data_IF_449934664099
#
_entry.id   IF_449934664099
#
_cell.length_a   1.000
_cell.length_b   1.000
_cell.length_c   1.000
_cell.angle_alpha   90.00
_cell.angle_beta   90.00
_cell.angle_gamma   90.00
#
_symmetry.space_group_name_H-M   'P 1'
#
loop_
_entity.id
_entity.type
_entity.pdbx_description
1 polymer ?
#
# COMPACT_ATOMS: atom_id res chain seq x y z
N UNK A 1 4.70 6.57 7.73
CA UNK A 1 5.61 7.12 6.63
C UNK A 1 6.91 7.92 7.01
N UNK A 2 7.91 7.63 6.84
CA UNK A 2 9.33 8.20 7.62
C UNK A 2 8.73 9.96 7.70
N UNK A 3 8.65 10.98 8.81
CA UNK A 3 8.94 11.99 9.13
C UNK A 3 7.34 12.80 8.84
N UNK A 4 6.55 11.86 8.59
CA UNK A 4 4.84 12.78 8.34
C UNK A 4 4.09 12.43 9.95
N UNK A 5 3.42 13.71 10.70
CA UNK A 5 3.37 13.38 11.89
C UNK A 5 2.17 12.91 11.77
N UNK A 6 1.66 11.87 12.60
CA UNK A 6 0.14 11.60 13.03
C UNK A 6 -0.10 11.55 14.08
N UNK A 7 -1.18 11.89 13.88
CA UNK A 7 -2.44 12.51 15.34
C UNK A 7 -3.15 11.27 15.61
N UNK A 8 -3.38 10.63 16.86
CA UNK A 8 -4.41 10.30 17.18
C UNK A 8 -5.69 10.89 17.59
N UNK A 9 -6.89 10.99 17.01
CA UNK A 9 -8.50 11.60 17.44
C UNK A 9 -9.08 10.71 18.31
N UNK A 10 -9.86 11.21 19.00
CA UNK A 10 -11.01 10.42 19.44
C UNK A 10 -12.48 11.06 19.41
N UNK A 11 -12.59 12.55 18.81
CA UNK A 11 -13.86 13.03 18.07
C UNK A 11 -13.56 12.99 17.11
N UNK A 12 -14.81 14.42 16.31
CA UNK A 12 -15.22 14.96 15.27
C UNK A 12 -14.17 16.41 15.28
N UNK A 13 -14.05 17.06 16.68
CA UNK A 13 -13.58 17.89 16.57
C UNK A 13 -12.64 18.68 16.77
N UNK A 14 -11.78 17.46 17.75
CA UNK A 14 -10.25 17.21 17.31
C UNK A 14 -9.51 17.15 15.82
N UNK A 15 -10.46 16.17 14.83
CA UNK A 15 -10.07 16.21 13.32
C UNK A 15 -10.61 17.44 12.88
N UNK A 16 -11.02 18.08 13.08
CA UNK A 16 -11.93 19.55 12.31
C UNK A 16 -10.67 20.37 12.82
N UNK A 17 -10.04 20.51 13.97
CA UNK A 17 -8.82 21.13 14.29
C UNK A 17 -8.02 20.73 13.68
N UNK A 18 -7.31 19.58 13.13
CA UNK A 18 -6.08 19.33 12.35
C UNK A 18 -6.32 19.41 11.17
N UNK A 19 -7.43 19.70 10.18
CA UNK A 19 -7.68 19.92 9.20
C UNK A 19 -7.87 21.56 8.78
N UNK A 20 -8.09 22.35 9.87
CA UNK A 20 -7.80 24.11 10.07
C UNK A 20 -6.56 23.83 9.85
N UNK A 21 -5.61 23.18 10.80
CA UNK A 21 -4.22 23.25 10.96
C UNK A 21 -3.33 22.94 9.63
N UNK A 22 -3.77 21.90 8.88
CA UNK A 22 -3.53 21.90 7.57
C UNK A 22 -3.59 22.77 6.83
N UNK A 23 -4.70 22.93 6.62
CA UNK A 23 -5.37 24.16 5.49
C UNK A 23 -4.34 25.62 5.82
N UNK A 24 -4.31 25.98 7.34
CA UNK A 24 -3.39 27.02 7.36
C UNK A 24 -2.62 27.05 6.93
N UNK A 25 -1.66 26.25 7.38
CA UNK A 25 -0.07 26.04 6.71
C UNK A 25 -0.04 26.13 5.36
N UNK A 26 -0.99 25.31 4.69
CA UNK A 26 -0.79 25.42 3.02
C UNK A 26 -0.97 27.03 2.77
N UNK A 27 -1.61 27.41 3.64
CA UNK A 27 -1.82 29.07 3.18
C UNK A 27 -0.80 30.12 3.46
N UNK A 28 0.10 29.66 4.29
CA UNK A 28 1.24 30.53 4.53
C UNK A 28 2.46 29.67 3.83
N UNK A 29 2.20 28.75 3.38
CA UNK A 29 3.31 28.28 2.45
C UNK A 29 3.17 28.78 1.53
N UNK A 30 1.65 29.21 1.03
CA UNK A 30 1.39 29.91 -0.39
C UNK A 30 2.13 31.63 -0.44
N UNK A 31 2.02 32.30 0.73
CA UNK A 31 2.46 33.49 1.12
C UNK A 31 3.78 33.90 0.97
N UNK A 32 4.41 33.11 1.91
CA UNK A 32 6.07 33.40 1.85
C UNK A 32 6.75 33.09 0.45
N UNK A 33 6.27 32.23 -0.77
CA UNK A 33 6.95 32.74 -1.78
C UNK A 33 6.16 32.81 -3.21
N UNK A 34 5.03 32.77 -3.08
CA UNK A 34 3.56 32.79 -4.85
C UNK A 34 2.29 32.46 -4.11
N UNK A 35 1.72 33.20 -4.32
CA UNK A 35 0.46 33.20 -4.41
C UNK A 35 0.00 32.09 -5.38
N UNK A 36 0.02 30.77 -5.18
CA UNK A 36 -1.11 29.45 -5.67
C UNK A 36 -1.20 27.96 -4.93
N UNK A 37 -2.06 28.25 -4.29
CA UNK A 37 -2.93 26.68 -4.11
C UNK A 37 -3.34 25.92 -5.26
N UNK A 38 -3.57 26.37 -6.55
CA UNK A 38 -3.51 25.78 -7.73
C UNK A 38 -1.92 24.95 -7.66
N UNK A 39 -1.10 25.07 -7.38
CA UNK A 39 0.12 24.59 -7.53
C UNK A 39 0.76 23.24 -6.33
N UNK A 40 -0.28 23.06 -5.84
CA UNK A 40 0.42 22.29 -4.81
C UNK A 40 -0.68 21.15 -4.73
N UNK A 41 -0.11 19.71 -4.63
CA UNK A 41 -0.90 18.47 -4.19
C UNK A 41 -1.26 18.51 -2.74
N UNK A 42 -2.17 18.69 -2.08
CA UNK A 42 -2.93 17.99 -0.81
C UNK A 42 -3.11 16.69 -0.64
N UNK A 43 -2.82 15.61 0.64
CA UNK A 43 -3.10 14.53 0.70
C UNK A 43 -3.50 14.19 2.41
N UNK A 44 -4.54 14.22 2.48
CA UNK A 44 -5.13 13.95 3.80
C UNK A 44 -5.55 12.31 4.20
N UNK A 45 -4.71 11.92 5.17
CA UNK A 45 -5.19 10.58 5.62
C UNK A 45 -5.78 9.87 6.85
N UNK A 46 -6.74 9.44 7.14
CA UNK A 46 -7.46 9.31 7.90
C UNK A 46 -7.29 7.12 8.03
N UNK A 47 -6.78 7.31 9.26
CA UNK A 47 -6.62 5.37 9.63
C UNK A 47 -7.40 5.02 10.92
N UNK A 48 -7.95 4.40 10.44
CA UNK A 48 -9.25 3.85 10.97
C UNK A 48 -8.50 2.17 11.53
N UNK A 49 -8.81 2.08 12.84
CA UNK A 49 -8.05 0.30 13.34
C UNK A 49 -9.07 -0.27 14.09
N UNK A 50 -10.04 -0.88 13.70
CA UNK A 50 -10.82 -1.91 14.61
C UNK A 50 -10.45 -2.88 15.22
N UNK A 51 -10.62 -3.47 16.46
CA UNK A 51 -10.57 -4.89 17.00
C UNK A 51 -11.91 -5.35 17.51
N UNK A 52 -12.06 -6.07 16.86
CA UNK A 52 -13.38 -7.12 17.81
C UNK A 52 -13.01 -7.85 18.58
N UNK A 53 -13.50 -7.79 19.48
CA UNK A 53 -13.35 -7.98 21.18
C UNK A 53 -13.40 -9.65 21.47
N UNK A 54 -14.70 -9.80 20.65
CA UNK A 54 -15.10 -11.41 20.58
C UNK A 54 -14.28 -12.31 20.10
N UNK A 55 -13.99 -12.22 18.33
CA UNK A 55 -12.97 -12.59 17.70
C UNK A 55 -11.39 -12.65 17.69
N UNK A 56 -11.12 -11.34 18.22
CA UNK A 56 -9.70 -10.91 18.51
C UNK A 56 -9.06 -10.40 16.91
N UNK A 57 -9.97 -10.21 16.02
CA UNK A 57 -9.63 -10.15 14.58
C UNK A 57 -9.19 -8.23 14.59
N UNK A 58 -8.04 -7.91 13.78
CA UNK A 58 -8.22 -6.41 13.80
C UNK A 58 -8.38 -6.02 12.53
N UNK A 59 -8.99 -5.39 12.35
CA UNK A 59 -9.09 -4.94 10.68
C UNK A 59 -8.50 -3.13 10.83
N UNK A 60 -7.91 -3.06 9.40
CA UNK A 60 -7.78 -1.37 9.46
C UNK A 60 -8.46 -1.42 8.31
N UNK A 61 -8.54 0.44 8.25
CA UNK A 61 -8.76 0.94 6.66
C UNK A 61 -8.11 2.26 6.58
N UNK A 62 -7.76 2.31 5.56
CA UNK A 62 -7.01 3.91 5.09
C UNK A 62 -7.75 4.82 4.21
N UNK A 63 -8.03 5.61 4.62
CA UNK A 63 -8.90 6.88 3.97
C UNK A 63 -7.72 7.56 3.23
N UNK A 64 -7.75 7.59 1.73
CA UNK A 64 -7.16 9.30 1.50
C UNK A 64 -7.96 10.15 0.21
N UNK A 65 -8.00 11.29 0.86
CA UNK A 65 -8.54 12.30 0.62
C UNK A 65 -7.15 13.55 -0.36
N UNK A 66 -7.81 13.12 -1.55
CA UNK A 66 -6.50 14.09 -2.11
C UNK A 66 -7.06 15.09 -3.40
N UNK A 67 -7.01 16.33 -2.95
CA UNK A 67 -6.97 17.78 -3.83
C UNK A 67 -5.50 17.90 -4.30
N UNK A 68 -5.73 17.53 -5.85
CA UNK A 68 -4.41 17.72 -6.75
C UNK A 68 -4.43 18.96 -7.54
N UNK A 69 -3.43 19.77 -7.28
CA UNK A 69 -2.77 20.58 -8.57
C UNK A 69 -3.75 20.96 -9.51
N UNK A 70 -3.96 21.71 -10.38
CA UNK A 70 -4.66 22.39 -11.49
C UNK A 70 -3.92 21.32 -12.70
N UNK A 71 -4.59 21.40 -13.42
CA UNK A 71 -4.64 20.40 -14.49
C UNK A 71 -3.97 21.25 -15.90
N UNK A 72 -3.74 22.88 -15.67
CA UNK A 72 -3.71 23.50 -16.74
C UNK A 72 -2.39 23.28 -17.43
N UNK A 73 -2.42 23.62 -18.79
CA UNK A 73 -0.78 23.51 -18.84
C UNK A 73 -0.24 24.61 -18.77
N UNK A 74 0.88 24.44 -18.29
CA UNK A 74 2.24 25.26 -18.36
C UNK A 74 2.26 26.29 -19.45
N UNK A 75 2.18 25.77 -20.45
CA UNK A 75 2.49 26.62 -22.04
C UNK A 75 1.43 27.94 -22.08
N UNK A 76 0.55 28.09 -21.19
CA UNK A 76 -0.32 29.05 -21.04
C UNK A 76 -0.29 30.05 -20.07
N UNK A 77 0.61 29.26 -18.77
CA UNK A 77 1.18 30.11 -17.97
C UNK A 77 2.31 31.73 -18.75
N UNK A 78 2.07 32.75 -18.36
CA UNK A 78 3.44 33.39 -18.72
C UNK A 78 4.09 33.57 -17.72
N UNK A 79 4.41 32.45 -16.71
CA UNK A 79 5.36 32.09 -16.02
C UNK A 79 7.14 31.90 -16.34
N UNK A 80 8.13 33.18 -16.05
CA UNK A 80 9.25 32.89 -16.02
C UNK A 80 10.56 32.91 -15.00
N UNK A 81 11.93 32.46 -15.26
CA UNK A 81 12.41 32.15 -14.22
C UNK A 81 12.22 30.99 -13.08
N UNK A 82 12.28 31.61 -12.10
CA UNK A 82 11.92 30.51 -10.84
C UNK A 82 10.41 29.73 -10.95
N UNK A 83 9.06 30.18 -11.25
CA UNK A 83 7.80 30.21 -11.45
C UNK A 83 8.01 29.07 -12.68
N UNK A 84 8.56 29.41 -13.63
CA UNK A 84 8.52 28.33 -14.75
C UNK A 84 8.99 26.77 -13.91
N UNK A 85 10.30 26.50 -13.20
CA UNK A 85 10.66 25.65 -12.98
C UNK A 85 9.75 24.99 -11.85
N UNK A 86 9.27 25.75 -11.23
CA UNK A 86 7.87 25.10 -10.10
C UNK A 86 6.81 24.22 -10.83
N UNK A 87 6.31 25.43 -12.24
CA UNK A 87 5.46 24.57 -13.10
C UNK A 87 5.27 23.84 -13.84
N UNK A 88 6.56 23.44 -14.05
CA UNK A 88 7.62 21.94 -14.82
C UNK A 88 6.98 21.12 -13.79
N UNK A 89 7.29 20.93 -12.09
CA UNK A 89 7.98 20.43 -11.48
C UNK A 89 6.38 19.86 -10.86
N UNK A 90 5.33 20.40 -11.52
CA UNK A 90 3.82 20.61 -11.09
C UNK A 90 3.45 19.78 -11.89
N UNK A 91 3.11 19.71 -13.01
CA UNK A 91 3.48 18.91 -14.22
C UNK A 91 3.91 17.63 -14.62
N UNK A 92 5.01 17.61 -13.94
CA UNK A 92 5.63 16.16 -13.84
C UNK A 92 4.99 15.34 -12.98
N UNK A 93 4.43 15.71 -11.69
CA UNK A 93 3.48 14.68 -11.15
C UNK A 93 1.70 14.13 -12.06
N UNK A 94 1.36 15.46 -12.32
CA UNK A 94 0.32 15.22 -13.02
C UNK A 94 0.71 14.43 -14.11
N UNK A 95 1.69 14.48 -15.00
CA UNK A 95 1.60 14.07 -16.33
C UNK A 95 2.00 12.23 -16.02
N UNK A 96 3.36 11.97 -14.99
CA UNK A 96 3.51 10.75 -14.07
C UNK A 96 2.05 10.31 -13.88
N UNK A 97 1.13 10.63 -13.36
CA UNK A 97 -0.20 9.85 -13.15
C UNK A 97 -1.05 9.56 -14.16
N UNK A 98 -1.03 10.52 -15.13
CA UNK A 98 -0.91 10.45 -16.85
C UNK A 98 -0.74 9.20 -17.08
N UNK A 99 0.23 8.72 -17.22
CA UNK A 99 0.89 7.26 -17.65
C UNK A 99 1.00 6.51 -16.44
N UNK A 100 0.72 6.34 -15.38
CA UNK A 100 0.32 5.43 -14.57
C UNK A 100 -1.07 4.76 -15.05
N UNK A 101 -1.97 6.08 -15.16
CA UNK A 101 -3.48 6.04 -15.57
C UNK A 101 -3.45 4.89 -16.81
N UNK A 102 -2.58 5.44 -18.01
CA UNK A 102 -2.54 5.02 -19.20
C UNK A 102 -2.09 3.17 -19.52
N UNK A 103 -0.53 3.19 -18.61
CA UNK A 103 -0.39 1.71 -18.42
C UNK A 103 -1.51 1.00 -17.85
N UNK A 104 -1.60 1.29 -16.88
CA UNK A 104 -3.09 0.48 -16.31
C UNK A 104 -4.15 0.21 -17.22
N UNK A 105 -4.66 0.80 -17.97
CA UNK A 105 -5.46 1.09 -19.11
C UNK A 105 -5.39 0.20 -20.36
N UNK A 106 -3.65 -0.06 -21.06
CA UNK A 106 -3.10 -0.43 -21.91
C UNK A 106 -3.74 -1.57 -22.48
N UNK A 107 -4.49 -2.31 -23.41
CA UNK A 107 -5.16 -2.92 -24.06
C UNK A 107 -4.48 -4.44 -23.69
N UNK A 108 -3.12 -4.04 -24.20
CA UNK A 108 -1.93 -5.39 -24.25
C UNK A 108 -1.52 -5.78 -22.67
N UNK A 109 -1.35 -4.97 -21.70
CA UNK A 109 -1.13 -5.36 -20.56
C UNK A 109 0.41 -4.51 -20.56
N UNK A 110 1.14 -3.78 -19.96
CA UNK A 110 1.76 -3.45 -19.60
C UNK A 110 2.69 -4.15 -18.24
N UNK A 111 3.45 -5.19 -18.44
CA UNK A 111 4.59 -5.62 -17.11
C UNK A 111 4.84 -4.48 -16.05
N UNK A 112 5.18 -3.71 -16.61
CA UNK A 112 5.66 -2.22 -16.02
C UNK A 112 4.56 -1.51 -15.79
N UNK A 113 4.19 -0.84 -14.61
CA UNK A 113 3.52 0.69 -14.22
C UNK A 113 4.53 1.41 -13.31
N UNK A 114 4.59 2.71 -13.82
CA UNK A 114 5.53 3.56 -13.51
C UNK A 114 5.19 4.38 -12.49
N UNK A 115 5.08 3.81 -11.45
CA UNK A 115 4.25 5.12 -9.72
C UNK A 115 5.48 5.56 -9.33
N UNK A 116 6.97 5.21 -9.84
CA UNK A 116 8.15 5.73 -9.41
C UNK A 116 8.23 7.37 -9.67
N UNK A 117 7.45 7.30 -10.82
CA UNK A 117 8.52 8.60 -11.92
C UNK A 117 7.95 10.04 -10.81
N UNK A 118 6.57 9.76 -9.66
CA UNK A 118 6.29 11.39 -9.47
C UNK A 118 6.35 10.12 -7.61
N UNK A 119 6.47 11.37 -6.30
CA UNK A 119 6.25 11.20 -5.61
C UNK A 119 4.41 10.92 -5.34
N UNK A 120 3.79 11.71 -5.63
CA UNK A 120 2.23 11.22 -5.65
C UNK A 120 1.45 9.84 -6.43
N UNK A 121 2.55 9.42 -7.43
CA UNK A 121 2.08 8.02 -8.00
C UNK A 121 2.34 6.69 -6.73
N UNK A 122 3.62 7.17 -6.44
CA UNK A 122 3.88 6.31 -5.17
C UNK A 122 3.04 6.30 -4.08
N UNK A 123 2.56 7.70 -3.60
CA UNK A 123 1.66 7.94 -2.35
C UNK A 123 0.18 7.18 -3.00
N UNK A 124 -0.24 7.20 -4.20
CA UNK A 124 -1.52 6.36 -5.12
C UNK A 124 -1.25 5.18 -5.27
N UNK A 125 -0.10 4.14 -5.22
CA UNK A 125 -0.09 3.06 -5.74
C UNK A 125 -1.02 2.03 -5.68
N UNK A 126 -1.90 2.28 -4.10
CA UNK A 126 -2.68 1.16 -3.80
C UNK A 126 -4.18 1.95 -4.60
N UNK A 127 -4.26 2.96 -4.69
CA UNK A 127 -5.17 3.69 -5.11
C UNK A 127 -5.72 3.37 -7.06
N UNK A 128 -4.77 2.78 -7.22
CA UNK A 128 -4.46 3.07 -9.09
C UNK A 128 -4.15 1.66 -9.30
N UNK A 129 -5.28 0.73 -9.17
CA UNK A 129 -4.82 -0.57 -9.55
C UNK A 129 -4.27 -1.71 -8.88
N UNK A 130 -4.30 -1.05 -7.30
CA UNK A 130 -3.86 -1.82 -5.98
C UNK A 130 -5.42 -2.29 -5.08
N UNK A 131 -4.96 -2.46 -3.78
CA UNK A 131 -5.94 -2.59 -2.83
C UNK A 131 -6.90 -1.28 -2.50
N UNK A 132 -7.60 -0.95 -3.00
CA UNK A 132 -8.46 0.18 -2.95
C UNK A 132 -9.55 0.48 -3.39
N UNK A 133 -10.65 0.87 -3.21
CA UNK A 133 -12.02 1.93 -3.43
C UNK A 133 -11.38 2.96 -3.85
N UNK A 134 -11.80 3.18 -4.91
CA UNK A 134 -11.29 4.26 -5.42
C UNK A 134 -12.44 5.54 -6.04
N UNK A 135 -12.55 6.44 -5.51
CA UNK A 135 -13.37 7.49 -6.31
C UNK A 135 -12.13 8.96 -6.84
N UNK A 136 -12.84 8.96 -8.54
CA UNK A 136 -12.11 10.28 -8.67
C UNK A 136 -13.17 11.45 -9.25
N UNK A 137 -13.34 12.24 -8.68
CA UNK A 137 -14.46 13.20 -9.04
C UNK A 137 -13.44 14.36 -9.95
N UNK A 138 -14.19 14.73 -11.45
CA UNK A 138 -13.62 15.51 -12.22
C UNK A 138 -14.62 16.68 -11.86
N UNK A 139 -13.57 17.68 -11.76
CA UNK A 139 -14.19 19.31 -11.61
C UNK A 139 -14.06 19.84 -12.90
N UNK A 140 -14.95 20.40 -13.41
CA UNK A 140 -15.16 20.76 -14.70
C UNK A 140 -15.27 22.19 -14.65
N UNK A 141 -15.24 23.25 -15.45
CA UNK A 141 -16.02 24.61 -15.76
C UNK A 141 -16.82 24.69 -16.91
N UNK A 142 -18.32 25.23 -16.90
CA UNK A 142 -18.84 25.24 -18.07
C UNK A 142 -18.43 26.39 -19.22
N UNK A 143 -17.37 27.30 -18.47
CA UNK A 143 -17.28 28.48 -19.71
C UNK A 143 -16.56 28.38 -20.56
N UNK A 144 -17.17 29.42 -21.59
CA UNK A 144 -16.39 28.83 -23.35
C UNK A 144 -14.84 28.99 -23.37
N UNK A 145 -14.24 29.56 -22.26
CA UNK A 145 -12.78 30.12 -21.99
C UNK A 145 -12.15 28.63 -21.65
N UNK A 146 -12.92 27.77 -21.04
CA UNK A 146 -11.95 26.82 -19.92
C UNK A 146 -12.47 25.82 -21.07
N UNK A 147 -13.13 25.44 -22.13
CA UNK A 147 -13.78 24.62 -22.92
C UNK A 147 -12.75 22.93 -23.35
N UNK A 148 -11.53 23.77 -23.44
CA UNK A 148 -10.21 23.02 -23.96
C UNK A 148 -9.82 22.40 -22.50
N UNK A 149 -9.54 22.61 -21.68
CA UNK A 149 -9.56 22.22 -20.16
C UNK A 149 -10.39 20.94 -20.08
N UNK A 150 -11.58 21.52 -19.91
CA UNK A 150 -12.58 21.05 -19.99
C UNK A 150 -12.90 19.16 -20.66
N UNK A 151 -12.67 19.32 -21.60
CA UNK A 151 -12.32 18.31 -22.38
C UNK A 151 -11.36 17.35 -22.16
N UNK A 152 -9.85 18.17 -22.18
CA UNK A 152 -9.09 16.90 -21.28
C UNK A 152 -9.17 16.61 -20.00
N UNK A 153 -10.19 17.00 -18.87
CA UNK A 153 -10.03 16.26 -18.10
C UNK A 153 -10.96 15.78 -17.95
N UNK A 154 -12.02 15.59 -18.91
CA UNK A 154 -13.00 14.47 -19.08
C UNK A 154 -12.50 13.40 -19.89
N UNK A 155 -11.55 13.24 -20.73
CA UNK A 155 -11.05 12.41 -21.32
C UNK A 155 -9.96 11.81 -20.44
N UNK A 156 -9.24 12.40 -19.43
CA UNK A 156 -8.37 11.50 -18.47
C UNK A 156 -9.42 11.07 -17.33
N UNK A 157 -10.28 11.28 -17.16
CA UNK A 157 -11.65 10.83 -16.39
C UNK A 157 -12.01 9.55 -16.97
N UNK A 158 -12.68 9.57 -18.58
CA UNK A 158 -12.62 8.16 -19.08
C UNK A 158 -11.50 7.57 -19.21
N UNK A 159 -10.41 7.91 -19.48
CA UNK A 159 -9.65 6.81 -19.20
C UNK A 159 -9.09 5.97 -17.81
N UNK A 160 -9.00 7.10 -16.40
CA UNK A 160 -9.25 6.32 -15.76
C UNK A 160 -10.54 5.16 -14.62
N UNK A 161 -11.72 5.90 -15.67
CA UNK A 161 -12.66 5.02 -15.03
C UNK A 161 -12.24 3.39 -15.84
N UNK A 162 -11.40 3.03 -16.23
CA UNK A 162 -11.13 1.62 -16.71
C UNK A 162 -10.14 1.03 -16.01
N UNK A 163 -10.38 2.03 -15.08
CA UNK A 163 -9.02 1.30 -13.96
C UNK A 163 -9.43 0.28 -13.36
N UNK A 164 -8.98 -0.99 -13.32
CA UNK A 164 -9.58 -2.48 -12.02
C UNK A 164 -8.74 -2.13 -10.91
N UNK A 165 -9.50 -2.41 -9.59
CA UNK A 165 -8.92 -2.59 -8.82
C UNK A 165 -9.27 -3.62 -7.95
N UNK A 166 -8.16 -4.18 -7.00
CA UNK A 166 -9.09 -5.70 -6.55
C UNK A 166 -9.28 -4.93 -4.76
N UNK A 167 -9.91 -4.32 -4.31
CA UNK A 167 -10.30 -3.95 -3.10
C UNK A 167 -10.62 -5.22 -2.44
N UNK A 168 -9.71 -5.73 -1.36
CA UNK A 168 -9.69 -6.61 -0.37
C UNK A 168 -9.89 -6.27 1.18
N UNK A 169 -10.19 -6.65 2.25
CA UNK A 169 -10.43 -6.40 3.45
C UNK A 169 -9.24 -6.45 4.38
N UNK A 170 -8.91 -5.47 4.57
CA UNK A 170 -7.82 -5.51 5.96
C UNK A 170 -7.60 -6.22 6.89
N UNK A 171 -7.97 -7.51 6.87
CA UNK A 171 -7.71 -8.17 8.28
C UNK A 171 -6.91 -9.33 8.13
N UNK A 172 -6.21 -8.23 9.66
CA UNK A 172 -5.19 -8.84 10.06
C UNK A 172 -5.45 -10.24 11.57
N UNK A 173 -5.73 -11.24 10.98
CA UNK A 173 -5.89 -12.26 12.52
C UNK A 173 -4.89 -12.38 13.33
N UNK A 174 -4.19 -11.62 14.04
CA UNK A 174 -3.30 -12.21 15.17
C UNK A 174 -2.82 -12.80 15.96
N UNK A 175 -1.89 -14.15 15.46
CA UNK A 175 -1.59 -15.72 15.75
C UNK A 175 -2.22 -15.76 17.33
N UNK A 176 -1.89 -14.85 18.20
CA UNK A 176 -2.59 -14.64 19.65
C UNK A 176 -4.07 -14.29 19.57
N UNK A 177 -4.83 -13.99 18.91
CA UNK A 177 -5.78 -13.73 18.87
C UNK A 177 -6.61 -15.27 17.82
N UNK A 178 -6.25 -15.85 16.96
CA UNK A 178 -6.37 -16.70 16.57
C UNK A 178 -6.22 -17.95 17.72
N UNK A 179 -5.19 -18.15 18.34
CA UNK A 179 -5.10 -18.85 19.74
C UNK A 179 -6.65 -18.80 20.64
N UNK A 180 -6.67 -17.61 20.89
CA UNK A 180 -7.77 -17.09 22.17
C UNK A 180 -8.88 -17.89 21.39
N UNK A 181 -9.75 -17.71 20.36
CA UNK A 181 -10.46 -18.23 19.47
C UNK A 181 -10.53 -19.34 19.57
N UNK A 182 -9.46 -20.55 19.34
CA UNK A 182 -9.26 -22.15 19.71
C UNK A 182 -9.60 -22.19 20.67
N UNK A 183 -9.21 -21.48 21.95
CA UNK A 183 -8.92 -21.73 23.37
C UNK A 183 -10.33 -21.43 23.68
N UNK A 184 -11.21 -21.15 23.13
CA UNK A 184 -12.78 -20.58 23.56
C UNK A 184 -13.53 -21.73 23.21
N UNK A 185 -13.09 -22.02 21.65
CA UNK A 185 -14.20 -23.11 21.18
C UNK A 185 -13.76 -24.66 21.89
N UNK A 186 -12.46 -24.70 22.17
CA UNK A 186 -12.42 -25.77 23.21
C UNK A 186 -12.86 -25.85 24.49
N UNK A 187 -12.82 -24.93 25.06
CA UNK A 187 -13.35 -24.58 26.30
C UNK A 187 -15.03 -25.14 25.85
N UNK A 188 -15.83 -24.97 24.70
CA UNK A 188 -17.25 -24.47 24.32
C UNK A 188 -17.59 -26.05 24.51
N UNK A 189 -16.48 -26.63 23.26
CA UNK A 189 -16.93 -28.08 23.04
C UNK A 189 -16.65 -29.03 23.99
N UNK A 190 -15.72 -28.66 24.89
CA UNK A 190 -15.88 -29.62 26.12
C UNK A 190 -17.07 -29.32 26.89
N UNK A 191 -17.12 -28.14 27.26
CA UNK A 191 -18.67 -28.39 28.22
C UNK A 191 -19.65 -29.02 27.33
N UNK A 192 -20.05 -29.00 26.10
CA UNK A 192 -20.94 -29.55 25.40
C UNK A 192 -20.64 -31.35 25.30
N UNK A 193 -19.38 -31.48 25.68
CA UNK A 193 -19.23 -33.20 25.72
C UNK A 193 -19.32 -33.53 27.47
N UNK A 194 -19.43 -32.64 28.33
CA UNK A 194 -19.75 -32.96 29.53
C UNK A 194 -21.19 -32.97 30.11
N UNK A 195 -21.63 -32.10 29.08
CA UNK A 195 -23.35 -31.87 29.32
C UNK A 195 -24.11 -33.32 28.29
N UNK A 196 -23.56 -33.41 27.60
CA UNK A 196 -23.81 -35.06 26.74
C UNK A 196 -23.24 -35.86 27.37
N UNK A 197 -22.74 -36.06 27.87
CA UNK A 197 -21.97 -37.59 28.95
C UNK A 197 -22.78 -37.45 30.18
N UNK A 198 -23.32 -36.22 30.50
CA UNK A 198 -24.59 -37.03 31.76
C UNK A 198 -25.92 -36.71 31.12
N UNK A 199 -25.94 -36.88 30.17
CA UNK A 199 -27.15 -36.84 29.44
C UNK A 199 -27.90 -38.37 28.85
N UNK A 200 -27.21 -39.37 28.81
CA UNK A 200 -27.23 -40.78 28.23
C UNK A 200 -25.95 -41.82 28.79
N UNK A 201 -26.97 -42.44 29.41
CA UNK A 201 -25.58 -43.48 29.45
C UNK A 201 -26.40 -45.10 28.63
N UNK A 202 -25.77 -45.28 27.73
CA UNK A 202 -26.02 -46.25 27.00
C UNK A 202 -24.35 -46.60 26.68
N UNK A 203 -23.72 -47.87 27.51
CA UNK A 203 -22.92 -48.31 27.96
C UNK A 203 -22.05 -48.27 26.30
N UNK A 204 -22.64 -48.63 25.74
CA UNK A 204 -21.80 -48.83 24.13
C UNK A 204 -21.71 -47.19 23.59
N UNK A 205 -22.72 -46.47 23.66
CA UNK A 205 -22.57 -45.02 23.53
C UNK A 205 -21.21 -44.18 23.83
N UNK A 206 -20.75 -44.38 25.05
CA UNK A 206 -20.13 -43.70 25.94
C UNK A 206 -18.50 -43.94 25.30
N UNK A 207 -18.30 -45.61 25.00
CA UNK A 207 -17.22 -46.36 24.39
C UNK A 207 -17.21 -45.66 23.20
N UNK A 208 -17.94 -45.44 22.06
CA UNK A 208 -17.89 -45.16 21.03
C UNK A 208 -17.53 -43.30 21.20
N UNK A 209 -17.93 -42.94 21.72
CA UNK A 209 -17.76 -41.12 21.99
C UNK A 209 -16.12 -41.14 22.84
N UNK A 210 -15.37 -42.20 23.64
CA UNK A 210 -14.34 -42.18 23.80
C UNK A 210 -13.50 -42.37 22.94
N UNK A 211 -13.52 -43.47 22.00
CA UNK A 211 -12.80 -43.95 20.81
C UNK A 211 -12.53 -42.35 19.73
N UNK A 212 -13.98 -41.97 19.64
CA UNK A 212 -13.93 -40.07 18.79
C UNK A 212 -12.94 -39.79 18.95
N UNK A 213 -13.57 -39.60 20.43
CA UNK A 213 -12.52 -38.54 21.09
C UNK A 213 -11.09 -39.00 21.18
N UNK A 214 -10.44 -40.22 21.61
CA UNK A 214 -9.34 -40.26 21.19
C UNK A 214 -8.85 -39.95 19.69
N UNK A 215 -9.61 -40.78 18.57
CA UNK A 215 -9.10 -40.20 17.33
C UNK A 215 -9.28 -38.65 17.48
N UNK A 216 -9.62 -38.07 17.13
CA UNK A 216 -9.84 -36.12 16.98
C UNK A 216 -9.13 -35.71 18.24
N UNK A 217 -8.48 -36.19 19.28
CA UNK A 217 -6.68 -35.52 19.68
C UNK A 217 -5.97 -35.99 19.01
N UNK A 218 -5.97 -36.88 18.37
CA UNK A 218 -4.56 -37.69 17.60
C UNK A 218 -4.89 -36.94 16.18
N UNK A 219 -5.67 -36.95 15.89
CA UNK A 219 -5.79 -35.90 14.79
C UNK A 219 -5.26 -34.67 14.29
N UNK A 220 -5.72 -33.96 16.03
CA UNK A 220 -5.43 -32.81 16.10
C UNK A 220 -3.98 -32.66 16.51
N UNK A 221 -3.45 -33.39 17.08
CA UNK A 221 -2.16 -33.64 17.72
C UNK A 221 -1.08 -33.86 16.27
N UNK A 222 -1.51 -34.41 15.43
CA UNK A 222 -0.78 -34.34 13.85
C UNK A 222 -0.86 -33.30 13.33
N UNK A 223 -1.92 -32.73 13.41
CA UNK A 223 -2.04 -31.20 12.38
C UNK A 223 -1.49 -30.24 12.88
N UNK A 224 -1.46 -30.30 14.59
CA UNK A 224 -0.52 -29.29 15.00
C UNK A 224 0.95 -29.51 14.52
N UNK A 225 1.45 -30.96 14.72
CA UNK A 225 3.17 -30.75 14.65
C UNK A 225 3.28 -30.67 13.32
N UNK A 226 2.16 -31.05 12.06
CA UNK A 226 2.40 -31.25 11.19
C UNK A 226 2.67 -29.12 10.57
N UNK A 227 1.86 -28.31 10.91
CA UNK A 227 1.97 -26.71 11.29
C UNK A 227 3.29 -26.12 11.94
N UNK A 228 3.23 -26.80 12.63
CA UNK A 228 5.33 -26.55 13.50
C UNK A 228 6.07 -26.69 12.43
N UNK A 229 5.97 -28.11 12.26
CA UNK A 229 6.80 -28.52 10.63
C UNK A 229 6.99 -27.35 10.51
N UNK A 230 5.73 -27.35 9.03
CA UNK A 230 5.90 -26.16 8.23
C UNK A 230 6.16 -24.58 8.65
N UNK A 231 5.73 -24.39 9.68
CA UNK A 231 6.55 -23.21 10.07
C UNK A 231 8.30 -23.20 10.29
N UNK A 232 8.50 -24.48 11.52
CA UNK A 232 9.90 -24.19 11.12
C UNK A 232 10.60 -24.01 9.49
N UNK A 233 9.98 -25.17 9.09
CA UNK A 233 10.72 -25.14 7.40
C UNK A 233 10.63 -23.39 6.32
N UNK A 234 9.52 -22.96 6.64
CA UNK A 234 9.48 -21.94 6.45
C UNK A 234 10.40 -20.45 6.93
N UNK A 235 10.55 -20.46 8.11
CA UNK A 235 11.79 -20.04 8.47
C UNK A 235 13.34 -20.43 8.16
N UNK A 236 13.56 -21.73 8.11
CA UNK A 236 14.72 -22.00 7.41
C UNK A 236 14.72 -21.38 6.17
N UNK A 237 13.69 -21.27 5.12
CA UNK A 237 13.55 -20.79 3.60
C UNK A 237 14.14 -19.37 3.87
N UNK A 238 13.34 -18.51 4.90
CA UNK A 238 13.44 -16.93 4.77
C UNK A 238 14.93 -16.52 5.43
N UNK A 239 15.61 -17.33 6.40
CA UNK A 239 16.80 -17.32 6.75
C UNK A 239 17.98 -17.70 5.53
N UNK A 240 17.59 -18.57 4.86
CA UNK A 240 18.56 -18.92 3.80
C UNK A 240 18.28 -17.76 2.25
N UNK A 241 17.17 -17.28 2.20
CA UNK A 241 16.87 -16.54 1.29
C UNK A 241 17.53 -15.03 1.62
N UNK A 242 17.51 -14.62 2.74
CA UNK A 242 18.10 -13.45 3.39
C UNK A 242 19.67 -13.78 3.13
N UNK A 243 20.27 -15.17 3.48
CA UNK A 243 21.35 -15.37 3.28
C UNK A 243 22.53 -14.80 1.81
N UNK A 244 21.01 -15.58 1.02
CA UNK A 244 21.26 -15.38 -0.69
C UNK A 244 21.28 -14.05 -1.48
N UNK A 245 20.31 -13.09 -0.27
CA UNK A 245 20.39 -11.76 -0.53
C UNK A 245 21.74 -11.15 -0.35
N UNK A 246 21.76 -11.54 1.19
CA UNK A 246 22.71 -10.49 1.35
C UNK A 246 24.58 -11.04 0.62
N UNK A 247 24.52 -12.03 -0.14
CA UNK A 247 25.49 -12.86 -1.04
C UNK A 247 25.28 -12.30 -2.19
N UNK A 248 24.25 -12.04 -3.15
CA UNK A 248 23.37 -11.46 -4.43
C UNK A 248 24.51 -10.27 -4.05
N UNK A 249 23.86 -9.32 -2.79
CA UNK A 249 24.47 -7.82 -2.47
C UNK A 249 25.61 -7.42 -2.46
N UNK A 250 26.31 -7.87 -2.05
CA UNK A 250 27.93 -8.23 -1.49
C UNK A 250 28.58 -8.54 -3.29
N UNK A 251 28.38 -9.24 -3.72
CA UNK A 251 28.94 -10.00 -5.19
C UNK A 251 28.08 -8.65 -6.56
N UNK A 252 27.43 -7.89 -6.13
CA UNK A 252 26.92 -7.15 -6.62
C UNK A 252 27.98 -5.69 -6.43
N UNK A 253 28.08 -5.57 -5.08
CA UNK A 253 28.78 -4.54 -4.73
C UNK A 253 30.16 -4.62 -4.90
N UNK A 254 30.42 -5.68 -5.16
CA UNK A 254 32.28 -6.36 -5.90
C UNK A 254 32.48 -6.44 -7.03
N UNK A 255 31.07 -6.28 -8.23
CA UNK A 255 31.44 -6.38 -9.26
C UNK A 255 31.17 -4.85 -9.35
N UNK A 256 30.36 -3.87 -8.77
CA UNK A 256 30.81 -2.08 -9.15
C UNK A 256 31.86 -1.83 -8.54
N UNK A 257 32.45 -2.08 -7.94
CA UNK A 257 34.02 -1.87 -7.49
C UNK A 257 35.31 -2.46 -8.13
N UNK A 258 34.67 -3.48 -9.12
CA UNK A 258 36.05 -4.05 -10.45
C UNK A 258 35.89 -3.63 -11.55
N UNK A 259 34.84 -2.73 -11.83
CA UNK A 259 34.74 -1.89 -12.93
C UNK A 259 35.26 -0.88 -13.62
N UNK A 260 36.80 -0.85 -12.93
CA UNK A 260 37.75 0.63 -13.57
C UNK A 260 38.89 -0.08 -13.06
N UNK A 261 39.38 -0.93 -14.29
CA UNK A 261 40.55 -0.89 -15.63
C UNK A 261 40.11 -1.46 -16.28
N UNK A 262 40.48 -0.50 -17.69
CA UNK A 262 40.38 -1.10 -18.78
C UNK A 262 40.85 0.08 -20.01
N UNK A 263 42.17 -0.02 -20.49
CA UNK A 263 43.52 0.76 -20.86
C UNK A 263 42.87 1.88 -21.34
N UNK A 264 43.76 2.48 -21.35
CA UNK A 264 43.56 4.05 -21.96
C UNK A 264 45.21 4.24 -22.47
N UNK A 265 45.13 4.00 -23.59
CA UNK A 265 46.06 4.34 -24.56
C UNK A 265 47.14 5.69 -24.71
N UNK A 266 48.21 5.45 -25.00
CA UNK A 266 49.17 6.85 -25.30
C UNK A 266 50.70 5.86 -25.32
N UNK A 267 50.96 5.62 -26.54
CA UNK A 267 51.17 6.95 -27.12
C UNK A 267 52.76 7.64 -27.08
N UNK A 268 54.12 7.27 -27.85
CA UNK A 268 55.22 7.67 -27.99
C UNK A 268 56.45 6.91 -28.20
N UNK A 269 56.97 7.07 -29.71
CA UNK A 269 58.03 7.33 -29.72
C UNK A 269 59.60 6.13 -29.31
N UNK A 270 59.96 5.99 -30.57
CA UNK A 270 61.41 5.15 -31.02
C UNK A 270 61.32 4.42 -31.71
N UNK A 271 61.97 4.45 -32.98
CA UNK A 271 63.17 4.90 -33.46
C UNK A 271 64.73 4.12 -33.48
N UNK A 272 64.74 3.44 -34.79
CA UNK A 272 65.71 3.00 -35.27
C UNK A 272 65.76 1.24 -35.77
N UNK A 273 66.46 1.28 -37.09
CA UNK A 273 66.25 0.51 -38.44
C UNK A 273 65.80 0.63 -39.41
#
# INVERSE_FOLDING_TARGET
>A
RPGALEYYVGNRDEMVVLIERGSAHRAVAATEMNQDSSRSHAVFVVRVEQKDLNTGAKRSGCMYLVDLAGSELVAKSKAEGQTLKEARMINKSLSALGNVIAALTDAKGRQHIPYRDSKLTRILEDSLGGNCKTTMMAMISPALEAMVETVSTLKFANRAKNIKNEAKVNEDLDQKSLLRKYERELRRLRAELDERARSVVDQRRLLELDEQRRRAERDKMAAIRALEQRSLEFLREKEEKRRLEEKIHRLTSQIRMGGHQGPGGGGGGGGGG
#
